data_IF_646065105548
#
_entry.id   IF_646065105548
#
_cell.length_a   1.000
_cell.length_b   1.000
_cell.length_c   1.000
_cell.angle_alpha   90.00
_cell.angle_beta   90.00
_cell.angle_gamma   90.00
#
_symmetry.space_group_name_H-M   'P 1'
#
loop_
_entity.id
_entity.type
_entity.pdbx_description
1 polymer ?
#
# COMPACT_ATOMS: atom_id res chain seq x y z
N UNK A 1 19.50 16.91 -7.16
CA UNK A 1 19.00 15.57 -7.54
C UNK A 1 18.14 15.09 -9.09
N UNK A 2 19.28 14.44 -9.69
CA UNK A 2 18.53 14.46 -11.00
C UNK A 2 17.33 13.26 -10.71
N UNK A 3 15.66 14.13 -11.61
CA UNK A 3 14.88 13.45 -11.76
C UNK A 3 14.76 12.09 -11.59
N UNK A 4 15.59 11.53 -12.79
CA UNK A 4 15.33 10.25 -13.57
C UNK A 4 16.03 8.94 -12.71
N UNK A 5 16.92 9.59 -11.95
CA UNK A 5 17.03 8.76 -10.06
C UNK A 5 16.56 8.43 -9.34
N UNK A 6 15.57 9.44 -9.09
CA UNK A 6 14.39 9.10 -8.37
C UNK A 6 13.40 8.17 -8.98
N UNK A 7 12.74 8.09 -10.45
CA UNK A 7 12.01 7.54 -10.36
C UNK A 7 12.52 6.62 -10.74
N UNK A 8 13.74 5.97 -11.00
CA UNK A 8 14.04 4.42 -11.20
C UNK A 8 14.09 3.86 -10.03
N UNK A 9 14.69 4.56 -8.80
CA UNK A 9 14.73 4.20 -7.43
C UNK A 9 13.22 3.73 -6.76
N UNK A 10 12.56 5.12 -7.30
CA UNK A 10 11.34 4.82 -6.73
C UNK A 10 10.33 4.03 -7.63
N UNK A 11 10.50 3.61 -8.80
CA UNK A 11 10.07 2.01 -9.73
C UNK A 11 10.47 0.92 -8.80
N UNK A 12 11.86 0.82 -8.77
CA UNK A 12 12.04 -0.75 -7.87
C UNK A 12 11.54 -0.39 -6.57
N UNK A 13 11.74 -0.28 -5.68
CA UNK A 13 11.26 0.57 -4.47
C UNK A 13 9.46 0.18 -4.37
N UNK A 14 8.77 0.78 -5.22
CA UNK A 14 7.31 0.57 -5.60
C UNK A 14 7.03 -0.90 -6.54
N UNK A 15 7.81 -1.65 -6.36
CA UNK A 15 7.64 -2.95 -6.96
C UNK A 15 7.94 -3.60 -6.24
N UNK A 16 8.09 -3.60 -5.48
CA UNK A 16 8.24 -4.70 -3.99
C UNK A 16 7.63 -4.22 -2.92
N UNK A 17 7.43 -3.11 -2.73
CA UNK A 17 5.77 -2.62 -1.97
C UNK A 17 4.57 -3.09 -2.79
N UNK A 18 4.78 -2.93 -3.53
CA UNK A 18 3.32 -3.47 -4.53
C UNK A 18 3.04 -5.19 -4.57
N UNK A 19 4.18 -5.63 -4.77
CA UNK A 19 4.27 -7.21 -4.45
C UNK A 19 4.12 -7.62 -3.60
N UNK A 20 4.72 -7.10 -2.16
CA UNK A 20 4.35 -7.10 -0.63
C UNK A 20 3.00 -7.51 -0.35
N UNK A 21 2.46 -6.00 -0.73
CA UNK A 21 0.88 -5.84 -0.96
C UNK A 21 0.38 -6.94 -1.22
N UNK A 22 0.54 -7.09 -2.89
CA UNK A 22 -0.66 -8.25 -3.53
C UNK A 22 -0.47 -10.10 -2.55
N UNK A 23 0.66 -10.05 -2.30
CA UNK A 23 1.05 -11.29 -1.35
C UNK A 23 0.64 -11.06 -0.17
N UNK A 24 0.33 -10.07 0.47
CA UNK A 24 -0.51 -9.90 2.00
C UNK A 24 -2.04 -10.36 1.30
N UNK A 25 -2.51 -9.50 0.37
CA UNK A 25 -3.74 -9.97 -0.10
C UNK A 25 -4.12 -11.47 -0.28
N UNK A 26 -3.25 -11.99 -1.15
CA UNK A 26 -3.59 -13.44 -1.13
C UNK A 26 -3.68 -14.33 -0.07
N UNK A 27 -2.62 -13.94 0.87
CA UNK A 27 -2.54 -14.66 2.12
C UNK A 27 -3.77 -14.32 3.12
N UNK A 28 -4.32 -13.03 3.47
CA UNK A 28 -5.67 -13.06 4.23
C UNK A 28 -6.64 -13.55 3.45
N UNK A 29 -6.59 -14.02 1.77
CA UNK A 29 -7.57 -14.08 1.07
C UNK A 29 -7.75 -15.75 1.73
N UNK A 30 -6.74 -16.30 1.50
CA UNK A 30 -6.13 -17.69 1.26
C UNK A 30 -6.49 -18.63 3.40
N UNK A 31 -6.65 -17.73 4.08
CA UNK A 31 -6.90 -17.49 5.69
C UNK A 31 -8.40 -17.42 5.29
N UNK A 32 -8.89 -16.62 4.88
CA UNK A 32 -10.40 -16.65 4.86
C UNK A 32 -10.94 -17.31 4.12
N UNK A 33 -10.62 -18.60 3.30
CA UNK A 33 -10.92 -19.31 2.66
C UNK A 33 -11.14 -20.67 3.18
N UNK A 34 -10.13 -20.91 4.01
CA UNK A 34 -10.03 -22.10 5.38
C UNK A 34 -11.15 -22.22 6.08
N UNK A 35 -11.45 -23.15 6.76
CA UNK A 35 -12.49 -23.94 7.56
C UNK A 35 -11.25 -23.25 9.22
N UNK A 36 -11.11 -22.57 9.39
CA UNK A 36 -10.54 -21.76 10.72
C UNK A 36 -11.29 -21.70 11.57
N UNK A 37 -11.27 -21.70 13.17
CA UNK A 37 -11.92 -21.23 14.01
C UNK A 37 -11.95 -20.06 14.03
N UNK A 38 -12.98 -19.31 14.20
CA UNK A 38 -13.41 -17.47 14.19
C UNK A 38 -12.07 -16.96 15.19
N UNK A 39 -11.71 -17.15 16.09
CA UNK A 39 -10.28 -16.88 16.86
C UNK A 39 -9.25 -16.47 16.24
N UNK A 40 -9.08 -18.06 15.57
CA UNK A 40 -7.70 -18.37 15.24
C UNK A 40 -7.62 -17.22 13.77
N UNK A 41 -8.90 -17.09 13.20
CA UNK A 41 -8.64 -16.27 12.26
C UNK A 41 -8.28 -14.95 12.07
N UNK A 42 -8.80 -14.51 13.29
CA UNK A 42 -8.86 -13.03 13.94
C UNK A 42 -7.50 -12.48 14.10
N UNK A 43 -6.95 -13.47 14.96
CA UNK A 43 -5.56 -13.26 15.43
C UNK A 43 -4.99 -13.35 14.33
N UNK A 44 -4.74 -14.38 13.33
CA UNK A 44 -3.87 -14.10 12.70
C UNK A 44 -4.11 -13.15 11.26
N UNK A 45 -5.31 -12.66 11.12
CA UNK A 45 -5.79 -11.63 10.35
C UNK A 45 -4.44 -10.15 11.00
N UNK A 46 -4.56 -10.33 12.57
CA UNK A 46 -4.66 -8.98 13.22
C UNK A 46 -2.86 -9.40 13.35
N UNK A 47 -2.25 -10.25 12.91
CA UNK A 47 -1.27 -10.49 13.04
C UNK A 47 -0.39 -10.20 11.53
N UNK A 48 -1.15 -10.64 10.79
CA UNK A 48 -0.36 -10.07 9.12
C UNK A 48 -0.36 -8.65 8.86
N UNK A 49 -1.53 -8.21 9.55
CA UNK A 49 -1.89 -6.88 9.67
C UNK A 49 -0.71 -5.98 10.13
N UNK A 50 -0.54 -5.97 11.12
CA UNK A 50 0.40 -5.46 12.25
C UNK A 50 2.03 -6.05 11.12
N UNK A 51 2.26 -7.27 10.54
CA UNK A 51 3.17 -7.26 10.13
C UNK A 51 3.89 -6.22 8.98
N UNK A 52 2.32 -6.60 7.74
CA UNK A 52 2.53 -5.53 6.88
C UNK A 52 3.09 -4.14 7.09
N UNK A 53 1.72 -3.24 8.41
CA UNK A 53 2.73 -2.49 8.51
C UNK A 53 3.78 -1.91 9.13
N UNK A 54 3.80 -2.60 10.14
CA UNK A 54 5.42 -2.02 10.34
C UNK A 54 6.64 -2.58 9.84
N UNK A 55 6.11 -3.60 8.64
CA UNK A 55 7.47 -3.74 7.91
C UNK A 55 7.32 -2.93 6.48
N UNK A 56 5.94 -2.08 6.26
CA UNK A 56 6.00 -1.11 5.01
C UNK A 56 6.96 0.03 5.65
N UNK A 57 6.35 0.42 6.70
CA UNK A 57 7.52 2.12 7.66
C UNK A 57 8.67 1.24 7.44
N UNK A 58 8.99 -0.14 7.76
CA UNK A 58 10.61 -0.18 7.89
C UNK A 58 11.18 -0.15 6.56
N UNK A 59 10.93 -0.56 5.42
CA UNK A 59 11.22 -0.66 4.87
C UNK A 59 10.96 0.37 3.55
N UNK A 60 10.09 1.23 3.90
CA UNK A 60 10.25 2.66 3.26
C UNK A 60 10.96 3.48 3.97
N UNK A 61 11.64 3.63 5.21
CA UNK A 61 12.59 4.03 5.86
C UNK A 61 14.26 3.49 5.31
N UNK A 62 14.03 2.41 4.95
CA UNK A 62 15.39 1.38 4.62
C UNK A 62 16.02 2.32 3.01
N UNK A 63 14.64 2.13 2.46
CA UNK A 63 14.63 2.47 1.02
C UNK A 63 15.11 3.73 0.95
N UNK A 64 14.51 4.92 1.83
CA UNK A 64 15.14 6.40 1.81
C UNK A 64 16.42 6.13 2.49
N UNK A 65 16.73 6.24 3.35
CA UNK A 65 18.07 5.37 4.01
C UNK A 65 19.07 5.20 2.90
N UNK A 66 18.70 4.20 2.12
CA UNK A 66 19.62 3.79 0.84
C UNK A 66 19.51 4.95 0.11
N UNK A 67 18.79 5.19 -0.30
CA UNK A 67 18.58 6.44 -1.53
C UNK A 67 19.52 7.63 -1.13
N UNK A 68 19.78 8.69 0.62
CA UNK A 68 20.38 9.27 0.92
C UNK A 68 21.83 8.82 1.00
N UNK A 69 22.12 7.44 1.42
CA UNK A 69 23.37 6.92 1.21
C UNK A 69 24.19 7.05 -0.08
N UNK A 70 23.68 6.50 -0.82
CA UNK A 70 23.85 6.55 -2.48
C UNK A 70 24.10 8.00 -3.14
N UNK A 71 23.30 8.25 -2.91
CA UNK A 71 23.30 10.36 -3.42
C UNK A 71 23.26 11.01 -2.06
N UNK A 72 24.71 11.36 -1.35
CA UNK A 72 24.77 12.14 -0.22
C UNK A 72 24.37 13.79 -0.64
N UNK A 73 24.00 14.06 -1.77
CA UNK A 73 23.28 15.26 -1.78
C UNK A 73 22.01 15.59 -2.32
N UNK A 74 21.36 14.33 -1.49
CA UNK A 74 19.64 14.58 -1.65
C UNK A 74 19.42 14.94 -0.22
N UNK A 75 18.15 16.45 -0.74
CA UNK A 75 17.65 16.80 -0.08
C UNK A 75 16.01 16.13 0.46
N UNK A 76 15.54 16.82 1.76
CA UNK A 76 14.38 16.08 2.58
C UNK A 76 13.05 16.31 1.13
N UNK A 77 13.67 17.16 0.23
CA UNK A 77 12.54 17.58 -0.72
C UNK A 77 12.38 16.33 -1.38
N UNK A 78 13.74 15.44 -2.22
CA UNK A 78 13.65 14.52 -3.29
C UNK A 78 13.29 13.40 -2.28
N UNK A 79 13.75 13.26 -0.99
CA UNK A 79 13.62 12.18 -0.21
C UNK A 79 11.99 11.68 0.12
N UNK A 80 11.21 12.88 -0.24
CA UNK A 80 9.51 13.02 0.18
C UNK A 80 9.29 13.02 -1.49
N UNK A 81 9.74 13.21 -2.32
CA UNK A 81 9.35 12.80 -3.83
C UNK A 81 9.45 11.46 -4.01
N UNK A 82 10.74 10.88 -3.89
CA UNK A 82 10.66 9.56 -3.82
C UNK A 82 9.70 8.47 -3.08
N UNK A 83 9.59 8.71 -1.53
CA UNK A 83 8.93 7.90 -1.03
C UNK A 83 7.49 8.12 -1.46
N UNK A 84 6.79 9.58 -2.07
CA UNK A 84 5.87 9.77 -2.72
C UNK A 84 5.29 9.12 -4.21
N UNK A 85 6.25 8.81 -4.96
CA UNK A 85 6.44 7.86 -5.87
C UNK A 85 6.30 6.75 -5.45
N UNK A 86 7.26 6.80 -4.94
CA UNK A 86 6.98 4.85 -4.37
C UNK A 86 5.74 4.51 -4.00
N UNK A 87 5.00 5.14 -2.74
CA UNK A 87 3.57 4.95 -2.92
C UNK A 87 2.57 4.83 -3.69
N UNK A 88 2.83 6.48 -4.90
CA UNK A 88 1.73 6.19 -6.21
C UNK A 88 2.01 4.63 -7.12
N UNK A 89 3.07 4.72 -7.33
CA UNK A 89 3.64 3.35 -7.77
C UNK A 89 3.04 1.93 -7.31
N UNK A 90 3.80 1.47 -6.19
CA UNK A 90 2.92 0.56 -5.29
C UNK A 90 1.30 0.36 -5.41
N UNK A 91 0.42 1.63 -5.16
CA UNK A 91 -0.95 1.47 -5.48
C UNK A 91 -1.06 0.94 -6.47
N UNK A 92 -0.76 1.68 -7.76
CA UNK A 92 -1.10 1.06 -9.05
C UNK A 92 -0.87 -0.46 -9.11
N UNK A 93 0.56 -0.93 -8.69
CA UNK A 93 0.72 -2.01 -8.72
C UNK A 93 0.04 -2.96 -8.22
N UNK A 94 -0.43 -2.92 -6.84
CA UNK A 94 -1.54 -3.61 -6.27
C UNK A 94 -2.93 -3.10 -6.38
N UNK A 95 -3.46 -2.20 -6.60
CA UNK A 95 -4.53 -1.95 -7.63
C UNK A 95 -4.42 -2.81 -8.92
N UNK A 96 -4.03 -3.08 -9.41
CA UNK A 96 -3.88 -3.96 -10.62
C UNK A 96 -4.08 -5.26 -10.73
N UNK A 97 -3.05 -5.64 -9.77
CA UNK A 97 -3.77 -7.41 -9.15
C UNK A 97 -4.63 -7.32 -8.59
N UNK A 98 -5.04 -6.60 -7.52
CA UNK A 98 -6.29 -6.86 -6.78
C UNK A 98 -7.46 -6.83 -7.78
N UNK A 99 -7.78 -5.95 -8.88
CA UNK A 99 -8.40 -5.83 -10.13
C UNK A 99 -8.31 -7.08 -10.72
N UNK A 100 -7.53 -7.58 -10.89
CA UNK A 100 -7.05 -8.83 -11.82
C UNK A 100 -7.69 -10.10 -10.52
N UNK A 101 -7.25 -10.16 -9.25
CA UNK A 101 -8.06 -10.87 -8.92
C UNK A 101 -9.37 -11.25 -8.64
N UNK A 102 -10.27 -10.60 -8.80
CA UNK A 102 -11.44 -9.86 -8.56
C UNK A 102 -12.19 -10.69 -9.79
N UNK A 103 -11.77 -10.18 -11.11
CA UNK A 103 -11.75 -10.41 -12.56
C UNK A 103 -11.56 -11.25 -12.96
N UNK A 104 -10.68 -12.39 -12.63
CA UNK A 104 -10.08 -13.39 -13.41
C UNK A 104 -9.20 -14.36 -12.39
N UNK A 105 -8.88 -14.02 -11.01
CA UNK A 105 -7.96 -14.97 -10.55
C UNK A 105 -8.81 -15.56 -9.36
N UNK A 106 -9.93 -15.20 -8.80
CA UNK A 106 -11.07 -16.11 -7.82
C UNK A 106 -12.28 -15.06 -8.16
N UNK A 107 -12.86 -15.41 -8.91
CA UNK A 107 -14.13 -14.54 -9.04
C UNK A 107 -15.48 -15.50 -8.55
N UNK A 108 -15.26 -16.66 -8.36
CA UNK A 108 -15.96 -17.28 -7.86
C UNK A 108 -16.10 -17.26 -5.82
N UNK A 109 -15.47 -17.13 -5.50
CA UNK A 109 -14.85 -16.70 -3.85
C UNK A 109 -14.80 -15.54 -3.65
N UNK A 110 -14.83 -14.68 -4.61
CA UNK A 110 -15.42 -13.48 -4.06
C UNK A 110 -16.72 -12.93 -4.51
N UNK A 111 -17.33 -13.37 -5.11
CA UNK A 111 -18.74 -13.58 -5.67
C UNK A 111 -19.65 -14.30 -4.24
N UNK A 112 -18.65 -15.37 -4.06
CA UNK A 112 -19.38 -16.25 -2.67
C UNK A 112 -19.42 -15.22 -1.23
N UNK A 113 -18.29 -14.62 -1.12
CA UNK A 113 -18.21 -13.52 -0.28
C UNK A 113 -19.03 -12.58 -0.02
N UNK A 114 -19.15 -12.15 -1.23
CA UNK A 114 -20.55 -10.94 -1.12
C UNK A 114 -21.79 -11.38 -0.86
N UNK A 115 -22.34 -12.41 -1.55
CA UNK A 115 -23.49 -13.30 -1.36
C UNK A 115 -23.80 -13.13 0.04
N UNK A 116 -22.91 -13.94 0.95
CA UNK A 116 -22.65 -14.35 2.48
C UNK A 116 -22.62 -12.75 3.13
N UNK A 117 -21.91 -11.74 2.50
CA UNK A 117 -22.35 -10.20 3.22
C UNK A 117 -23.47 -10.13 2.70
N UNK A 118 -24.10 -9.81 1.73
CA UNK A 118 -25.50 -9.20 1.34
C UNK A 118 -26.59 -10.26 2.24
N UNK A 119 -26.63 -11.71 2.23
CA UNK A 119 -27.31 -11.91 2.81
C UNK A 119 -27.57 -11.44 4.42
N UNK A 120 -26.29 -11.23 5.29
CA UNK A 120 -26.55 -10.68 6.80
C UNK A 120 -27.11 -9.49 6.72
N UNK A 121 -26.46 -8.58 5.64
CA UNK A 121 -26.90 -7.13 5.55
C UNK A 121 -28.45 -6.96 4.98
N UNK A 122 -29.08 -7.79 4.10
CA UNK A 122 -30.57 -7.94 3.76
C UNK A 122 -31.40 -7.28 4.99
N UNK A 123 -31.42 -7.72 5.73
CA UNK A 123 -32.50 -7.44 7.00
C UNK A 123 -32.53 -6.27 7.36
N UNK A 124 -31.51 -5.55 7.51
CA UNK A 124 -31.21 -4.10 7.47
C UNK A 124 -31.23 -3.04 6.72
N UNK A 125 -31.66 -3.89 5.29
CA UNK A 125 -31.56 -2.68 4.15
C UNK A 125 -32.66 -2.74 3.94
N UNK A 126 -33.07 -1.53 3.32
CA UNK A 126 -34.46 -0.91 2.58
C UNK A 126 -34.20 -1.30 1.12
N UNK A 127 -35.58 -1.62 0.26
CA UNK A 127 -35.33 -2.19 -0.66
C UNK A 127 -34.42 -1.15 -1.87
N UNK A 128 -34.23 0.18 -2.03
CA UNK A 128 -33.19 0.76 -2.16
C UNK A 128 -32.10 0.67 -2.24
N UNK A 129 -31.54 0.67 -1.22
CA UNK A 129 -30.61 0.58 -0.63
C UNK A 129 -30.28 -0.74 -1.10
N UNK A 130 -30.64 -1.53 -1.40
CA UNK A 130 -30.35 -3.03 -1.87
C UNK A 130 -30.35 -3.00 -3.20
N UNK A 131 -31.40 -2.38 -4.04
CA UNK A 131 -30.89 -2.32 -5.67
C UNK A 131 -29.97 -0.83 -5.92
N UNK A 132 -29.24 -0.33 -4.86
CA UNK A 132 -28.58 0.19 -4.95
C UNK A 132 -27.11 -0.22 -4.68
N UNK A 133 -26.91 -1.35 -3.59
CA UNK A 133 -25.33 -2.46 -3.50
C UNK A 133 -25.84 -2.87 -4.66
N UNK A 134 -26.46 -3.39 -5.26
CA UNK A 134 -26.51 -5.19 -6.13
C UNK A 134 -25.94 -4.30 -7.34
N UNK A 135 -26.02 -3.09 -7.58
CA UNK A 135 -25.50 -2.28 -8.81
C UNK A 135 -23.87 -1.56 -8.62
N UNK A 136 -23.66 -1.71 -7.36
CA UNK A 136 -21.93 -1.77 -7.20
C UNK A 136 -21.36 -3.08 -7.10
N UNK A 137 -22.11 -3.97 -6.63
CA UNK A 137 -21.31 -5.46 -6.96
C UNK A 137 -20.95 -5.75 -8.49
N UNK A 138 -22.09 -5.24 -9.49
CA UNK A 138 -21.57 -5.32 -10.68
C UNK A 138 -20.55 -4.50 -10.88
N UNK A 139 -19.89 -3.46 -10.21
CA UNK A 139 -18.89 -2.67 -10.94
C UNK A 139 -17.86 -3.19 -10.00
N UNK A 140 -17.99 -4.03 -8.74
CA UNK A 140 -16.97 -4.08 -7.21
C UNK A 140 -15.28 -4.08 -8.17
N UNK A 141 -14.89 -4.88 -8.80
CA UNK A 141 -13.62 -5.08 -9.69
C UNK A 141 -13.08 -3.76 -9.73
N UNK A 142 -13.80 -2.35 -10.66
CA UNK A 142 -13.43 -1.25 -11.18
C UNK A 142 -13.48 -0.70 -9.72
N UNK A 143 -14.30 -0.56 -9.12
CA UNK A 143 -14.60 -0.16 -7.61
C UNK A 143 -13.29 0.04 -6.78
N UNK A 144 -13.12 -1.47 -6.47
CA UNK A 144 -11.67 -2.15 -6.19
C UNK A 144 -10.45 -1.32 -6.42
N UNK A 145 -10.83 -1.48 -7.56
CA UNK A 145 -8.82 -1.20 -7.94
C UNK A 145 -8.97 0.36 -7.91
N UNK A 146 -9.99 1.25 -7.83
CA UNK A 146 -10.21 3.41 -7.99
C UNK A 146 -10.12 3.04 -5.97
N UNK A 147 -10.61 2.67 -5.48
CA UNK A 147 -10.16 2.64 -4.28
C UNK A 147 -8.89 2.25 -3.69
N UNK A 148 -8.32 1.20 -4.23
CA UNK A 148 -7.02 0.85 -3.64
C UNK A 148 -5.83 1.59 -4.30
N UNK A 149 -6.37 2.35 -5.83
CA UNK A 149 -5.42 3.09 -6.26
C UNK A 149 -4.87 4.40 -5.12
N UNK A 150 -6.41 4.75 -4.77
CA UNK A 150 -6.85 6.36 -4.08
C UNK A 150 -5.88 6.03 -2.99
N UNK A 151 -6.71 5.22 -2.49
CA UNK A 151 -6.49 5.04 -0.51
C UNK A 151 -4.55 4.27 -0.19
N UNK A 152 -4.17 3.85 -1.22
CA UNK A 152 -3.02 3.48 -1.39
C UNK A 152 -1.88 4.49 -1.34
N UNK A 153 -2.25 5.42 -2.26
CA UNK A 153 -1.39 6.61 -2.97
C UNK A 153 -1.43 7.44 -1.71
N UNK A 154 -2.46 7.87 -1.03
CA UNK A 154 -2.76 8.99 -0.07
C UNK A 154 -1.83 8.80 1.26
N UNK A 155 -2.04 7.35 1.31
CA UNK A 155 -1.32 6.75 2.80
C UNK A 155 0.42 6.46 2.23
N UNK A 156 0.63 6.19 1.43
CA UNK A 156 2.15 6.68 0.66
C UNK A 156 2.52 7.70 1.31
N UNK A 157 1.72 8.92 0.44
CA UNK A 157 2.20 10.07 0.25
C UNK A 157 2.50 10.94 1.95
N UNK A 158 1.19 9.94 2.88
CA UNK A 158 1.64 10.76 4.23
C UNK A 158 2.51 10.20 4.81
N UNK A 159 2.79 8.77 4.76
CA UNK A 159 4.15 8.17 5.17
C UNK A 159 5.32 8.53 5.10
N UNK A 160 5.51 9.21 3.21
CA UNK A 160 6.39 9.61 3.03
C UNK A 160 6.89 11.03 3.70
N UNK A 161 5.86 12.04 3.40
CA UNK A 161 5.71 13.60 4.26
C UNK A 161 6.42 13.07 5.40
N UNK A 162 6.01 12.07 6.72
CA UNK A 162 6.45 11.79 7.66
C UNK A 162 7.92 11.33 7.78
N UNK A 163 8.10 10.28 7.15
CA UNK A 163 9.20 9.84 7.50
C UNK A 163 10.76 10.57 6.87
N UNK A 164 10.44 11.44 5.22
CA UNK A 164 11.28 12.59 5.01
C UNK A 164 11.72 13.33 6.00
N UNK A 165 11.33 13.68 6.93
CA UNK A 165 11.52 14.22 8.21
C UNK A 165 12.10 13.78 9.01
N UNK A 166 12.24 12.39 9.16
CA UNK A 166 13.00 11.82 10.73
C UNK A 166 14.30 11.45 9.75
N UNK A 167 14.58 11.50 8.79
CA UNK A 167 15.94 11.26 8.03
C UNK A 167 16.78 12.25 7.42
N UNK A 168 17.85 12.12 8.06
CA UNK A 168 18.59 13.32 8.63
C UNK A 168 18.97 13.82 7.06
N UNK A 169 18.46 15.44 6.81
CA UNK A 169 18.99 16.20 5.54
C UNK A 169 21.12 16.20 5.70
N UNK A 170 21.34 15.69 4.56
CA UNK A 170 22.93 16.44 4.93
C UNK A 170 23.35 17.45 5.90
N UNK A 171 23.79 17.44 7.22
CA UNK A 171 24.32 18.74 7.64
C UNK A 171 24.76 19.93 6.40
N UNK A 172 24.23 20.74 6.34
CA UNK A 172 24.79 21.95 6.20
C UNK A 172 25.87 22.33 5.87
N UNK A 173 26.69 22.04 7.26
CA UNK A 173 27.68 22.42 8.10
C UNK A 173 28.96 21.49 8.09
N UNK A 174 28.74 20.44 7.61
CA UNK A 174 29.85 19.26 7.72
C UNK A 174 30.45 19.48 6.68
N UNK A 175 31.18 20.75 5.79
CA UNK A 175 31.81 20.46 5.08
C UNK A 175 32.62 22.04 5.86
N UNK A 176 31.90 22.62 6.61
CA UNK A 176 32.90 23.79 7.12
C UNK A 176 34.04 23.41 8.21
N UNK A 177 35.02 23.36 7.60
CA UNK A 177 36.17 23.40 8.36
C UNK A 177 36.40 24.99 9.09
N UNK A 178 36.66 25.24 9.83
CA UNK A 178 37.14 26.46 10.85
C UNK A 178 38.41 27.13 10.38
N UNK A 179 38.57 27.46 9.44
CA UNK A 179 40.51 27.89 9.04
C UNK A 179 40.97 27.98 10.32
N UNK A 180 41.97 27.12 10.49
CA UNK A 180 42.78 27.09 11.69
C UNK A 180 43.57 28.49 11.50
N UNK A 181 43.11 29.23 11.97
CA UNK A 181 43.89 30.50 12.26
C UNK A 181 45.17 30.55 13.16
#
# INVERSE_FOLDING_TARGET
>A
MDNKIIWNAAGKAGLAFGAISSVYMFATQFLSAGEFPAFAMMAASSVLWIAKFVGCIWLMMFFMRKLVSEYPETDNSATFRFGALTGVLSALIYAAVSFANYEFISPDLISSQMDATMQQLAPLMDSNTMAQTEKMLDNISSITFFSNLIYCSIYGIILSAILSRMIPSKDPFAGYKPDEQ
#
